data_IF_898682178473
#
_entry.id   IF_898682178473
#
_cell.length_a   1.000
_cell.length_b   1.000
_cell.length_c   1.000
_cell.angle_alpha   90.00
_cell.angle_beta   90.00
_cell.angle_gamma   90.00
#
_symmetry.space_group_name_H-M   'P 1'
#
loop_
_entity.id
_entity.type
_entity.pdbx_description
1 polymer ?
#
# COMPACT_ATOMS: atom_id res chain seq x y z
N UNK A 1 -108.18 -85.91 -0.49
CA UNK A 1 -107.37 -85.66 0.35
C UNK A 1 -106.53 -84.53 -0.34
N UNK A 2 -105.88 -83.38 0.21
CA UNK A 2 -104.92 -82.77 0.04
C UNK A 2 -104.76 -81.67 0.70
N UNK A 3 -104.17 -81.86 1.75
CA UNK A 3 -104.27 -80.36 2.13
C UNK A 3 -103.10 -80.98 4.24
N UNK A 4 -101.88 -80.57 3.75
CA UNK A 4 -101.14 -80.48 4.65
C UNK A 4 -99.57 -80.17 5.01
N UNK A 5 -98.73 -79.64 3.51
CA UNK A 5 -97.39 -79.93 3.51
C UNK A 5 -96.87 -77.89 3.30
N UNK A 6 -97.45 -76.92 4.21
CA UNK A 6 -97.00 -76.00 3.68
C UNK A 6 -96.43 -74.93 4.95
N UNK A 7 -96.38 -75.82 6.17
CA UNK A 7 -95.86 -74.59 7.43
C UNK A 7 -95.27 -75.01 8.28
N UNK A 8 -93.81 -75.94 7.45
CA UNK A 8 -92.77 -76.54 8.37
C UNK A 8 -91.20 -75.83 7.98
N UNK A 9 -91.38 -75.19 6.44
CA UNK A 9 -90.01 -74.32 6.05
C UNK A 9 -90.19 -72.94 6.39
N UNK A 10 -90.76 -72.42 6.86
CA UNK A 10 -90.74 -71.64 7.71
C UNK A 10 -90.61 -70.87 9.46
N UNK A 11 -90.33 -71.84 9.66
CA UNK A 11 -90.01 -72.17 11.23
C UNK A 11 -88.51 -72.37 11.48
N UNK A 12 -88.08 -72.81 10.35
CA UNK A 12 -86.60 -73.22 10.55
C UNK A 12 -85.55 -72.51 9.63
N UNK A 13 -86.15 -71.76 9.03
CA UNK A 13 -85.00 -70.57 8.84
C UNK A 13 -85.07 -68.87 8.84
N UNK A 14 -86.18 -68.91 10.10
CA UNK A 14 -86.20 -67.55 10.84
C UNK A 14 -85.37 -67.15 11.65
N UNK A 15 -84.03 -68.20 12.18
CA UNK A 15 -82.81 -67.86 12.53
C UNK A 15 -82.05 -66.95 11.79
N UNK A 16 -81.95 -67.37 10.32
CA UNK A 16 -81.27 -66.98 9.27
C UNK A 16 -81.84 -65.76 8.48
N UNK A 17 -83.22 -65.35 8.33
CA UNK A 17 -83.67 -64.35 7.94
C UNK A 17 -83.73 -63.05 8.58
N UNK A 18 -83.54 -62.87 10.10
CA UNK A 18 -83.49 -61.95 10.77
C UNK A 18 -82.05 -61.63 10.58
N UNK A 19 -80.52 -61.84 11.11
CA UNK A 19 -79.94 -61.23 10.42
C UNK A 19 -79.57 -60.69 9.72
N UNK A 20 -80.18 -60.98 8.02
CA UNK A 20 -80.27 -60.82 6.98
C UNK A 20 -81.11 -59.52 7.16
N UNK A 21 -82.25 -59.64 7.20
CA UNK A 21 -82.81 -58.35 6.86
C UNK A 21 -82.65 -57.10 7.87
N UNK A 22 -82.34 -57.58 9.19
CA UNK A 22 -81.10 -56.11 9.87
C UNK A 22 -80.01 -55.65 9.02
N UNK A 23 -79.76 -56.19 8.29
CA UNK A 23 -78.31 -56.16 7.02
C UNK A 23 -78.84 -55.60 6.17
N UNK A 24 -79.54 -55.38 5.24
CA UNK A 24 -80.88 -55.11 4.61
C UNK A 24 -81.18 -53.82 5.29
N UNK A 25 -82.02 -53.64 6.42
CA UNK A 25 -82.47 -52.39 6.80
C UNK A 25 -80.78 -51.38 7.56
N UNK A 26 -79.95 -52.16 7.49
CA UNK A 26 -78.58 -51.31 7.90
C UNK A 26 -78.20 -50.19 6.24
N UNK A 27 -78.05 -51.43 5.99
CA UNK A 27 -77.97 -50.87 4.25
C UNK A 27 -78.75 -49.60 3.62
N UNK A 28 -80.14 -49.76 3.93
CA UNK A 28 -81.17 -48.95 3.35
C UNK A 28 -81.04 -47.86 4.40
N UNK A 29 -80.41 -48.34 5.43
CA UNK A 29 -80.53 -46.96 6.54
C UNK A 29 -78.87 -45.90 6.02
N UNK A 30 -78.13 -46.82 5.39
CA UNK A 30 -76.59 -46.10 5.16
C UNK A 30 -77.19 -45.21 4.10
N UNK A 31 -77.91 -45.35 3.46
CA UNK A 31 -77.93 -45.59 1.52
C UNK A 31 -78.81 -44.01 1.82
N UNK A 32 -80.10 -43.85 2.91
CA UNK A 32 -80.60 -43.09 2.96
C UNK A 32 -79.70 -42.04 3.44
N UNK A 33 -79.27 -42.07 4.31
CA UNK A 33 -78.15 -41.20 5.34
C UNK A 33 -76.80 -40.64 4.14
N UNK A 34 -76.42 -41.60 3.13
CA UNK A 34 -75.80 -41.10 2.05
C UNK A 34 -76.15 -39.93 1.43
N UNK A 35 -78.22 -39.98 0.87
CA UNK A 35 -78.68 -39.32 -0.20
C UNK A 35 -79.33 -37.86 0.53
N UNK A 36 -79.30 -38.40 1.85
CA UNK A 36 -79.72 -36.69 3.19
C UNK A 36 -78.69 -36.40 3.24
N UNK A 37 -77.31 -36.43 2.76
CA UNK A 37 -76.36 -35.85 3.26
C UNK A 37 -76.42 -34.47 2.93
N UNK A 38 -76.42 -33.69 3.54
CA UNK A 38 -76.12 -32.12 3.06
C UNK A 38 -75.47 -31.77 2.27
N UNK A 39 -75.08 -31.58 0.99
CA UNK A 39 -73.90 -30.84 -0.13
C UNK A 39 -73.79 -29.55 0.82
N UNK A 40 -72.76 -29.42 1.65
CA UNK A 40 -72.43 -27.89 2.32
C UNK A 40 -72.38 -27.08 1.12
N UNK A 41 -72.81 -25.61 1.15
CA UNK A 41 -72.92 -25.01 -0.10
C UNK A 41 -71.46 -24.48 0.10
N UNK A 42 -70.38 -24.62 -0.95
CA UNK A 42 -69.18 -24.39 -1.27
C UNK A 42 -69.18 -22.74 -0.69
N UNK A 43 -68.92 -22.48 0.14
CA UNK A 43 -68.58 -20.68 0.87
C UNK A 43 -67.22 -20.33 -0.54
N UNK A 44 -67.67 -19.60 -1.01
CA UNK A 44 -66.30 -19.18 -1.99
C UNK A 44 -65.20 -18.98 -0.69
N UNK A 45 -64.18 -19.27 -1.37
CA UNK A 45 -63.14 -18.82 -0.55
C UNK A 45 -63.11 -17.54 -0.40
N UNK A 46 -62.85 -16.61 0.83
CA UNK A 46 -62.72 -15.31 0.90
C UNK A 46 -61.15 -15.47 0.14
N UNK A 47 -60.56 -14.45 -0.84
CA UNK A 47 -59.58 -14.50 -1.20
C UNK A 47 -59.03 -13.45 0.24
N UNK A 48 -57.79 -14.02 0.90
CA UNK A 48 -57.13 -13.34 1.86
C UNK A 48 -56.44 -12.52 1.23
N UNK A 49 -57.10 -10.83 1.97
CA UNK A 49 -56.17 -9.81 1.57
C UNK A 49 -54.92 -9.07 2.54
N UNK A 50 -53.97 -8.80 2.16
CA UNK A 50 -52.73 -8.66 2.58
C UNK A 50 -53.03 -6.87 2.69
N UNK A 51 -52.65 -6.35 3.73
CA UNK A 51 -52.46 -4.96 4.23
C UNK A 51 -50.71 -4.76 3.72
N UNK A 52 -50.85 -3.95 2.85
CA UNK A 52 -49.29 -3.66 2.16
C UNK A 52 -48.86 -1.88 2.56
N UNK A 53 -47.60 -1.75 2.34
CA UNK A 53 -46.91 -0.46 2.17
C UNK A 53 -46.93 -0.58 0.66
N UNK A 54 -46.84 0.93 0.43
CA UNK A 54 -46.40 1.02 -0.88
C UNK A 54 -45.38 1.75 -1.27
N UNK A 55 -44.62 2.27 -1.93
CA UNK A 55 -43.57 3.16 -2.84
C UNK A 55 -44.66 4.01 -3.87
N UNK A 56 -43.74 4.85 -4.60
CA UNK A 56 -44.07 5.25 -5.36
C UNK A 56 -42.87 5.46 -6.69
N UNK A 57 -42.44 4.65 -7.63
CA UNK A 57 -41.57 4.60 -8.13
C UNK A 57 -41.00 6.36 -8.75
N UNK A 58 -39.98 6.71 -8.55
CA UNK A 58 -39.66 7.66 -8.76
C UNK A 58 -38.20 7.49 -9.47
N UNK A 59 -38.08 7.32 -10.75
CA UNK A 59 -36.76 7.35 -11.18
C UNK A 59 -35.96 8.60 -10.85
N UNK A 60 -34.46 8.34 -10.87
CA UNK A 60 -33.75 9.56 -10.55
C UNK A 60 -32.18 9.21 -10.75
N UNK A 61 -31.61 10.15 -11.14
CA UNK A 61 -29.88 9.89 -10.80
C UNK A 61 -29.46 9.70 -9.97
N UNK A 62 -28.80 8.66 -9.96
CA UNK A 62 -27.81 7.95 -8.77
C UNK A 62 -26.67 8.11 -9.02
N UNK A 63 -25.60 7.28 -7.99
CA UNK A 63 -24.42 7.06 -7.33
C UNK A 63 -24.64 5.77 -7.21
N UNK A 64 -24.23 4.71 -7.62
CA UNK A 64 -24.29 3.64 -6.65
C UNK A 64 -22.95 3.93 -6.17
N UNK A 65 -22.64 2.89 -4.57
CA UNK A 65 -22.18 2.95 -3.96
C UNK A 65 -21.41 1.27 -3.85
N UNK A 66 -19.86 0.86 -4.39
CA UNK A 66 -19.14 -0.29 -4.22
C UNK A 66 -18.33 -0.62 -2.59
N UNK A 67 -18.85 -1.20 -1.90
CA UNK A 67 -18.56 -1.14 -0.40
C UNK A 67 -17.17 -2.13 -0.84
N UNK A 68 -15.54 -2.06 -0.36
CA UNK A 68 -15.10 -2.75 -0.53
C UNK A 68 -14.37 -3.24 1.24
N UNK A 69 -13.56 -3.62 0.90
CA UNK A 69 -12.27 -4.04 2.33
C UNK A 69 -11.04 -3.73 1.93
N UNK A 70 -10.30 -2.21 2.64
CA UNK A 70 -9.10 -1.90 2.44
C UNK A 70 -8.18 -2.02 3.44
N UNK A 71 -6.63 -1.80 3.67
CA UNK A 71 -5.92 -1.97 4.68
C UNK A 71 -5.08 -0.49 4.46
N UNK A 72 -5.00 -0.12 5.34
CA UNK A 72 -4.27 1.48 5.44
C UNK A 72 -2.51 1.69 5.60
N UNK A 73 -1.96 2.01 4.67
CA UNK A 73 -0.34 1.39 4.08
C UNK A 73 -0.04 2.89 4.82
N UNK A 74 1.35 2.95 4.80
CA UNK A 74 2.38 4.06 4.17
C UNK A 74 3.28 3.74 3.16
N UNK A 75 3.15 4.52 1.66
CA UNK A 75 4.05 4.30 0.80
C UNK A 75 5.41 4.93 1.32
N UNK A 76 5.52 6.01 2.50
CA UNK A 76 6.99 6.33 2.91
C UNK A 76 6.88 5.55 4.25
N UNK A 77 7.53 4.06 4.03
CA UNK A 77 7.99 3.63 5.64
C UNK A 77 9.54 3.17 4.98
N UNK A 78 10.61 3.12 6.04
CA UNK A 78 11.65 3.08 5.76
C UNK A 78 11.90 2.04 7.50
N UNK A 79 12.57 1.03 6.94
CA UNK A 79 13.78 0.06 7.54
C UNK A 79 15.00 0.70 7.97
N UNK A 80 15.78 1.01 8.90
CA UNK A 80 17.00 1.31 9.09
C UNK A 80 17.72 0.60 9.82
N UNK A 81 18.42 -0.16 9.14
CA UNK A 81 19.87 -0.75 9.62
C UNK A 81 20.91 -0.47 9.80
N UNK A 82 21.73 -1.01 10.67
CA UNK A 82 23.25 -0.67 10.81
C UNK A 82 24.19 -0.93 9.49
N UNK A 83 25.27 -0.07 9.55
CA UNK A 83 26.23 -0.06 8.30
C UNK A 83 27.25 -0.43 8.61
N UNK A 84 27.38 -0.34 9.87
CA UNK A 84 28.72 -0.74 10.77
C UNK A 84 28.13 -2.24 12.28
N UNK A 85 29.44 -2.36 12.46
CA UNK A 85 29.85 -3.60 13.21
C UNK A 85 30.00 -2.73 14.55
N UNK A 86 29.43 -2.78 15.99
CA UNK A 86 29.51 -1.74 16.61
C UNK A 86 28.42 -2.19 17.80
N UNK A 87 28.57 -2.01 18.90
CA UNK A 87 27.18 -2.07 19.88
C UNK A 87 26.53 -0.67 20.08
N UNK A 88 25.29 -1.02 20.57
CA UNK A 88 24.14 -0.21 20.65
C UNK A 88 24.51 0.66 22.17
N UNK A 89 25.54 1.97 22.32
CA UNK A 89 25.13 2.53 23.16
C UNK A 89 24.27 3.11 23.66
N UNK A 90 23.39 3.96 23.14
CA UNK A 90 22.09 4.16 23.50
C UNK A 90 21.04 4.38 22.71
N UNK A 91 19.82 4.21 22.93
CA UNK A 91 18.20 3.93 22.19
C UNK A 91 17.35 5.22 22.85
N UNK A 92 17.57 6.19 22.04
CA UNK A 92 16.98 7.53 22.51
C UNK A 92 15.12 8.19 22.09
N UNK A 93 14.86 6.90 21.64
CA UNK A 93 13.70 6.72 21.01
C UNK A 93 12.75 5.45 21.72
N UNK A 94 11.11 5.60 21.59
CA UNK A 94 10.19 4.28 22.15
C UNK A 94 9.45 4.38 20.71
N UNK A 95 9.14 2.69 20.54
CA UNK A 95 7.71 2.34 19.62
C UNK A 95 6.76 3.30 20.07
N UNK A 96 6.25 3.97 19.00
CA UNK A 96 4.73 4.78 19.07
C UNK A 96 5.14 6.27 18.92
N UNK A 97 6.62 6.72 19.00
CA UNK A 97 6.73 7.94 19.37
C UNK A 97 7.17 8.46 18.07
N UNK A 98 6.37 10.07 17.93
CA UNK A 98 7.16 10.74 16.77
C UNK A 98 8.16 11.46 16.81
N UNK A 99 8.77 11.33 15.82
CA UNK A 99 9.97 12.07 15.38
C UNK A 99 9.69 12.77 14.09
N UNK A 100 11.12 13.82 14.38
CA UNK A 100 11.30 14.62 13.18
C UNK A 100 12.35 14.60 12.68
N UNK A 101 12.52 14.84 11.41
CA UNK A 101 14.04 14.65 10.06
C UNK A 101 14.92 14.93 10.68
N UNK A 102 16.16 13.96 10.65
CA UNK A 102 17.71 14.26 11.42
C UNK A 102 17.53 13.90 12.33
N UNK A 103 16.63 13.60 13.32
CA UNK A 103 16.90 13.48 15.09
C UNK A 103 17.08 12.40 14.88
N UNK A 104 18.46 11.83 16.32
CA UNK A 104 18.87 10.95 16.48
C UNK A 104 18.23 10.29 17.45
N UNK A 105 18.07 8.70 16.57
CA UNK A 105 17.38 7.22 17.48
C UNK A 105 17.61 6.61 17.84
N UNK A 106 19.16 6.22 17.23
CA UNK A 106 19.84 5.19 18.00
C UNK A 106 21.37 5.51 17.65
N UNK A 107 21.77 5.22 19.23
CA UNK A 107 23.76 5.80 18.92
C UNK A 107 24.16 4.53 19.35
N UNK A 108 25.07 4.28 17.97
CA UNK A 108 25.89 2.95 17.84
C UNK A 108 27.14 3.30 19.32
N UNK A 109 28.15 2.43 19.60
CA UNK A 109 29.49 2.89 20.02
C UNK A 109 30.41 3.28 19.02
N UNK A 110 30.80 4.79 18.92
CA UNK A 110 31.65 5.07 18.07
C UNK A 110 32.98 4.89 18.25
N UNK A 111 33.90 4.68 19.16
CA UNK A 111 35.05 4.34 19.69
C UNK A 111 35.89 4.27 18.87
N UNK A 112 35.74 2.83 17.90
CA UNK A 112 36.09 1.78 17.86
C UNK A 112 36.50 3.07 15.96
N UNK A 113 35.35 3.68 15.62
CA UNK A 113 35.34 4.16 14.28
C UNK A 113 35.94 5.66 14.52
N UNK A 114 36.02 6.00 15.95
CA UNK A 114 36.54 7.75 15.89
C UNK A 114 37.93 7.32 16.19
N UNK A 115 38.56 6.13 16.29
CA UNK A 115 40.03 6.01 16.75
C UNK A 115 40.45 5.15 15.19
N UNK A 116 39.90 4.79 14.19
CA UNK A 116 40.26 4.59 13.01
C UNK A 116 40.46 6.13 12.01
N UNK A 117 39.26 6.98 12.38
CA UNK A 117 39.36 8.06 11.62
C UNK A 117 40.72 9.03 12.06
N UNK A 118 40.95 9.19 13.23
CA UNK A 118 42.07 9.62 13.89
C UNK A 118 43.53 8.98 13.19
N UNK A 119 43.37 7.87 13.28
CA UNK A 119 45.10 7.32 12.71
C UNK A 119 44.85 7.60 10.85
N UNK A 120 43.60 8.06 10.34
CA UNK A 120 43.60 7.88 8.68
C UNK A 120 43.95 9.26 8.75
N UNK A 121 43.56 10.43 9.73
CA UNK A 121 44.24 11.53 9.33
C UNK A 121 45.44 11.60 9.61
N UNK A 122 46.00 10.85 10.84
CA UNK A 122 47.44 10.99 10.84
C UNK A 122 48.51 10.70 9.74
N UNK A 123 47.95 9.87 9.22
CA UNK A 123 48.33 9.25 7.67
C UNK A 123 48.61 10.10 6.59
N UNK A 124 47.42 11.13 6.69
CA UNK A 124 47.42 12.21 5.75
C UNK A 124 48.04 13.47 6.13
N UNK A 125 47.81 13.76 7.07
CA UNK A 125 48.99 14.42 8.10
C UNK A 125 50.87 14.36 7.08
N UNK A 126 51.06 13.14 7.81
CA UNK A 126 52.24 12.23 7.60
C UNK A 126 52.78 12.50 5.80
N UNK A 127 51.72 12.21 4.69
CA UNK A 127 52.02 12.66 3.44
C UNK A 127 52.38 13.60 3.14
N UNK A 128 51.02 15.00 3.85
CA UNK A 128 51.28 16.08 3.70
C UNK A 128 52.86 16.76 3.90
N UNK A 129 52.81 16.36 5.13
CA UNK A 129 54.52 16.71 5.70
C UNK A 129 55.79 16.52 5.07
N UNK A 130 55.34 15.11 4.21
CA UNK A 130 56.52 14.85 3.50
C UNK A 130 56.60 15.63 2.03
N UNK A 131 55.20 16.09 1.60
CA UNK A 131 55.13 16.70 0.24
C UNK A 131 55.94 18.30 0.43
N UNK A 132 55.44 18.35 1.70
CA UNK A 132 56.11 20.07 2.29
C UNK A 132 57.45 19.74 2.22
N UNK A 133 58.53 18.93 3.03
CA UNK A 133 59.71 18.45 2.81
C UNK A 133 60.31 18.49 1.44
N UNK A 134 59.79 17.53 0.25
CA UNK A 134 59.92 17.58 -0.83
C UNK A 134 59.98 18.75 -1.48
N UNK A 135 59.41 20.04 -1.44
CA UNK A 135 59.40 20.80 -1.44
C UNK A 135 60.50 21.80 -1.38
N UNK A 136 60.73 22.05 -0.22
CA UNK A 136 62.09 22.25 0.57
C UNK A 136 62.91 21.98 -0.61
N UNK A 137 63.50 20.39 -0.31
CA UNK A 137 64.30 19.93 -1.19
C UNK A 137 64.78 20.51 -2.26
N UNK A 138 63.55 20.18 -3.22
CA UNK A 138 63.54 21.17 -4.33
C UNK A 138 64.27 22.33 -4.57
N UNK A 139 63.73 23.29 -3.71
CA UNK A 139 64.41 24.36 -3.55
C UNK A 139 65.61 25.08 -3.09
N UNK A 140 65.88 23.84 -2.58
CA UNK A 140 67.61 24.09 -2.16
C UNK A 140 68.46 23.54 -3.22
N UNK A 141 67.87 22.34 -3.90
CA UNK A 141 68.64 21.57 -5.46
C UNK A 141 68.59 23.23 -6.16
N UNK A 142 67.86 23.79 -6.58
CA UNK A 142 67.53 24.79 -7.63
C UNK A 142 68.53 25.55 -6.98
N UNK A 143 68.58 26.22 -5.89
CA UNK A 143 69.71 27.32 -5.15
C UNK A 143 71.20 26.47 -5.02
N UNK A 144 71.62 25.33 -4.91
CA UNK A 144 72.54 24.59 -5.56
C UNK A 144 73.09 24.52 -6.94
N UNK A 145 71.88 24.15 -8.17
CA UNK A 145 72.33 23.83 -9.07
C UNK A 145 72.66 25.18 -9.73
N UNK A 146 72.33 26.19 -9.17
CA UNK A 146 73.17 28.08 -9.96
C UNK A 146 74.73 27.92 -9.42
N UNK A 147 74.75 27.68 -7.89
CA UNK A 147 76.10 27.47 -7.17
C UNK A 147 77.03 26.64 -8.40
N UNK A 148 76.46 25.63 -9.01
CA UNK A 148 77.70 24.26 -9.51
C UNK A 148 77.28 25.07 -10.69
N UNK A 149 76.67 25.31 -11.51
CA UNK A 149 76.54 25.98 -12.92
C UNK A 149 77.79 26.99 -12.82
N UNK A 150 77.83 27.83 -11.56
CA UNK A 150 78.81 29.40 -11.47
C UNK A 150 80.92 28.23 -11.71
N UNK A 151 80.63 27.48 -10.95
CA UNK A 151 81.82 26.46 -10.97
C UNK A 151 82.08 26.04 -11.46
N UNK A 152 81.61 25.24 -12.48
CA UNK A 152 81.52 24.66 -13.89
C UNK A 152 82.30 26.01 -14.80
N UNK A 153 81.73 26.93 -15.26
CA UNK A 153 81.71 28.33 -15.45
C UNK A 153 83.49 28.68 -15.23
N UNK A 154 83.38 28.97 -14.20
CA UNK A 154 85.35 28.69 -13.27
C UNK A 154 86.17 28.15 -13.68
N UNK A 155 85.82 26.76 -13.66
CA UNK A 155 86.78 25.61 -13.99
C UNK A 155 86.80 25.52 -15.49
N UNK A 156 85.80 25.72 -16.56
CA UNK A 156 86.40 26.31 -17.77
C UNK A 156 86.96 27.30 -18.24
N UNK A 157 86.74 28.40 -17.78
CA UNK A 157 88.12 29.38 -17.64
C UNK A 157 89.30 28.84 -17.04
N UNK A 158 89.45 28.34 -16.26
CA UNK A 158 90.91 27.73 -15.56
C UNK A 158 91.32 26.74 -16.44
N UNK A 159 90.54 26.01 -17.57
CA UNK A 159 90.92 25.17 -18.22
C UNK A 159 91.64 25.77 -19.60
N UNK A 160 90.46 26.43 -20.03
CA UNK A 160 91.06 27.63 -21.60
C UNK A 160 92.49 27.86 -20.99
N UNK A 161 93.08 28.81 -19.42
CA UNK A 161 93.85 29.73 -19.33
C UNK A 161 95.12 28.81 -19.28
N UNK A 162 95.40 27.48 -19.04
CA UNK A 162 95.78 26.95 -19.18
C UNK A 162 96.49 25.85 -20.46
N UNK A 163 95.17 25.78 -21.31
CA UNK A 163 95.52 25.55 -22.64
C UNK A 163 96.32 26.16 -22.99
N UNK A 164 96.42 27.56 -23.31
CA UNK A 164 96.78 28.74 -23.91
C UNK A 164 98.16 29.07 -23.38
N UNK A 165 98.32 28.81 -22.29
CA UNK A 165 99.81 28.58 -21.31
C UNK A 165 100.32 27.43 -21.90
N UNK A 166 100.16 26.15 -22.28
CA UNK A 166 100.43 25.02 -23.18
C UNK A 166 100.96 24.93 -24.31
N UNK A 167 99.49 25.69 -24.80
CA UNK A 167 100.55 26.18 -26.08
C UNK A 167 101.85 27.08 -26.93
N UNK A 168 101.95 27.68 -25.50
CA UNK A 168 102.99 28.54 -25.10
C UNK A 168 104.15 28.25 -24.52
N UNK A 169 104.07 26.94 -24.09
CA UNK A 169 104.93 26.01 -23.63
C UNK A 169 105.66 26.74 -21.96
N UNK A 170 104.42 27.38 -21.62
CA UNK A 170 104.38 27.91 -20.49
C UNK A 170 103.63 26.96 -19.07
N UNK A 171 102.95 25.78 -19.43
CA UNK A 171 102.64 25.07 -18.67
C UNK A 171 102.67 23.81 -18.64
N UNK A 172 103.05 22.48 -18.05
CA UNK A 172 103.25 21.55 -17.84
C UNK A 172 101.85 20.73 -18.18
N UNK A 173 102.08 19.54 -18.54
CA UNK A 173 100.90 18.36 -19.43
C UNK A 173 100.41 18.05 -18.06
N UNK A 174 100.75 17.96 -17.15
CA UNK A 174 99.92 18.06 -15.53
C UNK A 174 99.25 18.55 -15.33
N UNK A 175 99.47 20.06 -15.45
CA UNK A 175 98.83 21.11 -14.56
C UNK A 175 97.74 20.90 -15.75
N UNK A 176 97.56 20.92 -17.33
CA UNK A 176 96.51 20.58 -18.31
C UNK A 176 95.69 19.45 -17.65
N UNK A 177 95.70 18.54 -17.25
CA UNK A 177 95.38 17.24 -17.06
C UNK A 177 94.42 17.60 -15.84
N UNK A 178 95.24 18.02 -14.79
CA UNK A 178 94.62 18.11 -13.44
C UNK A 178 93.35 19.26 -14.41
N UNK A 179 93.48 20.47 -14.54
CA UNK A 179 92.42 21.39 -14.89
C UNK A 179 91.49 20.45 -15.62
N UNK A 180 91.50 19.76 -16.58
CA UNK A 180 90.47 18.91 -17.18
C UNK A 180 90.22 17.85 -16.26
N UNK A 181 90.38 17.63 -15.39
CA UNK A 181 89.80 16.28 -14.66
C UNK A 181 89.00 17.30 -13.69
N UNK A 182 89.22 18.14 -13.22
CA UNK A 182 88.96 19.31 -12.09
C UNK A 182 87.48 19.76 -13.18
N UNK A 183 87.27 20.00 -14.20
CA UNK A 183 86.22 20.40 -15.02
C UNK A 183 85.41 18.94 -15.10
N UNK A 184 86.00 18.25 -15.68
CA UNK A 184 85.14 16.76 -15.72
C UNK A 184 84.35 16.73 -14.54
N UNK A 185 85.10 16.83 -12.90
CA UNK A 185 84.48 16.36 -11.79
C UNK A 185 83.16 17.19 -11.56
N UNK A 186 83.37 18.33 -11.79
CA UNK A 186 82.61 19.63 -11.75
C UNK A 186 81.09 19.11 -12.96
N UNK A 187 81.74 18.85 -13.58
CA UNK A 187 80.39 18.35 -14.95
C UNK A 187 79.71 17.45 -14.13
N UNK A 188 80.28 16.49 -14.18
CA UNK A 188 79.47 15.14 -13.28
C UNK A 188 78.43 15.30 -12.48
N UNK A 189 78.89 16.54 -11.70
CA UNK A 189 78.42 17.40 -10.08
C UNK A 189 76.83 17.50 -10.93
N UNK A 190 77.52 18.91 -11.82
CA UNK A 190 76.55 19.72 -11.95
C UNK A 190 75.52 18.54 -12.56
N UNK A 191 75.22 17.66 -13.49
CA UNK A 191 74.53 16.45 -14.06
C UNK A 191 73.39 16.03 -13.41
N UNK A 192 74.24 15.46 -12.08
CA UNK A 192 73.75 14.66 -10.81
C UNK A 192 72.99 15.74 -10.31
N UNK A 193 73.25 17.21 -10.04
CA UNK A 193 72.23 18.49 -9.61
C UNK A 193 70.45 18.46 -10.17
N UNK A 194 71.34 18.33 -11.76
CA UNK A 194 70.33 18.27 -12.65
C UNK A 194 68.93 17.09 -12.43
N UNK A 195 69.74 16.21 -13.07
CA UNK A 195 68.82 15.00 -12.47
C UNK A 195 67.74 14.93 -11.40
N UNK A 196 68.55 15.28 -10.32
CA UNK A 196 67.62 15.57 -9.35
C UNK A 196 66.57 16.70 -9.44
N UNK A 197 66.21 17.46 -10.07
CA UNK A 197 65.95 18.35 -9.79
C UNK A 197 64.47 17.84 -11.22
N UNK A 198 65.46 17.25 -12.62
CA UNK A 198 64.47 16.73 -13.42
C UNK A 198 63.36 15.51 -12.67
N UNK A 199 64.05 15.19 -12.02
CA UNK A 199 62.97 13.70 -11.24
C UNK A 199 62.21 14.82 -10.36
N UNK A 200 62.01 15.60 -9.80
CA UNK A 200 61.12 16.38 -8.66
C UNK A 200 59.59 16.50 -9.28
N UNK A 201 59.72 16.71 -10.67
CA UNK A 201 57.81 16.09 -11.08
C UNK A 201 57.59 15.07 -10.69
N UNK A 202 58.13 13.89 -11.07
CA UNK A 202 58.11 12.39 -11.01
C UNK A 202 57.17 12.06 -9.04
N UNK A 203 58.42 12.73 -8.42
CA UNK A 203 58.42 12.04 -7.11
C UNK A 203 57.39 13.11 -6.62
N UNK A 204 56.63 14.16 -6.79
CA UNK A 204 55.69 15.12 -6.42
C UNK A 204 54.54 14.26 -6.83
N UNK A 205 54.34 14.09 -7.73
CA UNK A 205 53.11 12.95 -8.69
C UNK A 205 52.83 11.60 -7.75
N UNK A 206 54.09 11.19 -7.35
CA UNK A 206 53.82 10.18 -6.50
C UNK A 206 53.07 10.44 -5.35
N UNK A 207 53.81 10.89 -4.46
CA UNK A 207 53.45 11.79 -3.38
C UNK A 207 51.90 12.41 -3.18
N UNK A 208 51.24 12.88 -4.23
CA UNK A 208 50.20 13.52 -4.34
C UNK A 208 49.65 12.27 -4.49
N UNK A 209 49.74 11.75 -5.30
CA UNK A 209 48.79 9.94 -5.63
C UNK A 209 48.41 9.72 -4.19
N UNK A 210 49.91 9.33 -3.13
CA UNK A 210 49.76 8.70 -1.84
C UNK A 210 48.74 9.58 -1.06
N UNK A 211 49.24 10.77 -1.17
CA UNK A 211 47.56 11.82 -0.72
C UNK A 211 46.75 11.80 -0.44
N UNK A 212 46.48 11.58 -1.89
CA UNK A 212 44.76 11.31 -2.55
C UNK A 212 44.42 9.99 -2.31
N UNK A 213 44.94 9.26 -1.80
CA UNK A 213 45.03 7.57 -1.38
C UNK A 213 44.47 7.96 0.30
N UNK A 214 45.37 8.68 0.78
CA UNK A 214 44.87 8.66 2.20
C UNK A 214 43.80 9.51 2.34
N UNK A 215 43.51 10.49 1.50
CA UNK A 215 41.96 11.07 2.12
C UNK A 215 40.68 10.76 1.67
N UNK A 216 41.18 9.79 0.50
CA UNK A 216 39.73 9.16 0.25
C UNK A 216 40.02 7.50 1.94
N UNK A 217 40.34 7.00 2.15
CA UNK A 217 40.24 6.29 3.16
C UNK A 217 40.20 7.04 4.42
N UNK A 218 40.67 8.24 4.83
CA UNK A 218 40.38 8.98 5.63
C UNK A 218 38.68 9.35 5.89
N UNK A 219 38.20 9.62 4.49
CA UNK A 219 36.64 10.35 4.49
C UNK A 219 36.07 8.73 4.15
N UNK A 220 36.30 7.73 3.85
CA UNK A 220 35.64 6.40 4.58
C UNK A 220 35.93 6.08 5.90
N UNK A 221 36.54 6.49 6.78
CA UNK A 221 36.74 6.41 8.14
C UNK A 221 35.44 7.41 8.63
N UNK A 222 35.45 8.36 8.10
CA UNK A 222 34.50 9.26 8.13
C UNK A 222 33.26 9.29 8.61
N UNK A 223 32.78 8.34 7.47
CA UNK A 223 31.51 7.94 6.53
C UNK A 223 30.82 7.04 7.75
N UNK A 224 32.37 6.12 8.10
CA UNK A 224 31.62 5.01 9.45
C UNK A 224 31.33 5.49 10.45
N UNK A 225 32.28 7.01 11.00
CA UNK A 225 31.87 7.38 12.14
C UNK A 225 30.29 8.24 12.08
N UNK A 226 30.08 8.61 10.68
CA UNK A 226 28.65 9.51 11.41
C UNK A 226 27.63 8.33 10.75
N UNK A 227 27.99 7.19 10.09
CA UNK A 227 27.30 5.52 10.19
C UNK A 227 26.46 5.05 11.70
N UNK A 228 27.46 5.43 12.61
CA UNK A 228 27.22 5.33 14.12
C UNK A 228 25.91 6.20 14.89
N UNK A 229 25.63 7.10 14.18
CA UNK A 229 24.33 8.04 14.14
C UNK A 229 23.16 7.43 13.54
N UNK A 230 22.23 6.89 14.34
CA UNK A 230 21.33 6.45 13.43
C UNK A 230 19.94 7.66 13.19
N UNK A 231 19.98 8.12 12.15
CA UNK A 231 18.90 9.66 12.69
C UNK A 231 17.79 8.91 11.44
N UNK A 232 16.82 9.75 11.82
CA UNK A 232 15.29 9.59 11.45
C UNK A 232 15.43 10.17 9.44
N UNK A 233 15.85 9.75 8.66
CA UNK A 233 15.40 10.39 7.01
C UNK A 233 14.24 11.12 6.82
N UNK A 234 13.09 11.46 7.47
CA UNK A 234 11.76 11.86 7.53
C UNK A 234 11.10 12.48 8.65
N UNK A 235 10.00 12.96 8.61
CA UNK A 235 8.86 12.99 10.19
C UNK A 235 8.27 11.97 10.04
N UNK A 236 8.26 11.44 11.03
CA UNK A 236 7.11 10.06 10.78
C UNK A 236 6.84 9.71 12.70
N UNK A 237 6.67 8.30 12.45
CA UNK A 237 6.62 7.48 13.58
C UNK A 237 7.12 6.48 13.94
N UNK A 238 7.86 6.17 14.93
CA UNK A 238 8.44 4.81 15.26
C UNK A 238 7.47 3.18 15.11
N UNK A 239 7.19 2.95 14.40
CA UNK A 239 6.77 1.61 14.26
C UNK A 239 7.50 0.50 14.99
N UNK A 240 8.60 -0.42 15.21
CA UNK A 240 9.18 -0.90 15.50
C UNK A 240 10.40 -0.59 15.93
N UNK A 241 11.31 -1.35 17.34
CA UNK A 241 12.01 -1.35 17.46
C UNK A 241 12.96 -2.44 17.58
N UNK A 242 13.79 -3.04 17.05
CA UNK A 242 14.28 -4.31 16.57
C UNK A 242 15.27 -4.47 18.31
N UNK A 243 16.54 -3.64 18.55
CA UNK A 243 17.48 -3.73 19.15
C UNK A 243 17.36 -3.22 20.47
N UNK A 244 18.12 -3.59 21.47
CA UNK A 244 18.32 -3.34 23.22
C UNK A 244 19.90 -2.28 23.22
N UNK A 245 19.67 -1.28 24.02
CA UNK A 245 20.78 -1.06 24.78
C UNK A 245 21.85 -1.97 25.23
N UNK A 246 23.08 -2.27 24.76
CA UNK A 246 24.23 -3.21 25.14
C UNK A 246 24.70 -4.15 23.83
N UNK A 247 23.51 -4.05 23.02
CA UNK A 247 22.98 -5.21 22.23
C UNK A 247 24.27 -4.82 20.89
N UNK A 248 24.68 -5.82 20.59
CA UNK A 248 25.97 -6.21 19.23
C UNK A 248 24.89 -6.34 17.89
N UNK A 249 25.50 -5.22 17.19
CA UNK A 249 24.69 -5.55 15.65
C UNK A 249 25.84 -5.50 14.60
N UNK A 250 25.44 -5.88 13.92
CA UNK A 250 26.72 -6.12 12.63
C UNK A 250 25.62 -5.41 11.50
N UNK A 251 26.75 -5.15 10.48
CA UNK A 251 26.30 -4.38 8.92
C UNK A 251 25.25 -5.58 8.76
N UNK A 252 24.00 -4.79 8.11
CA UNK A 252 22.46 -5.16 7.56
C UNK A 252 21.95 -5.32 8.57
N UNK A 253 21.93 -6.08 9.72
CA UNK A 253 21.05 -5.65 10.95
C UNK A 253 19.88 -4.71 11.21
N UNK A 254 18.77 -4.96 11.22
CA UNK A 254 17.74 -4.34 11.24
C UNK A 254 17.57 -3.19 12.60
N UNK A 255 17.36 -2.23 12.93
CA UNK A 255 17.57 -1.49 14.44
C UNK A 255 16.01 -1.21 14.69
N UNK A 256 15.35 -0.23 13.29
CA UNK A 256 14.11 0.28 13.92
C UNK A 256 13.28 0.40 12.42
N UNK A 257 11.99 0.46 12.52
CA UNK A 257 11.32 1.14 11.28
C UNK A 257 9.91 2.05 11.61
N UNK A 258 10.03 2.79 10.59
CA UNK A 258 9.30 4.21 10.64
C UNK A 258 8.53 4.13 9.99
N UNK A 259 7.56 4.93 9.94
CA UNK A 259 6.47 5.59 8.78
C UNK A 259 6.76 6.82 8.80
N UNK A 260 5.83 7.53 7.72
CA UNK A 260 5.59 9.08 7.47
C UNK A 260 3.89 9.16 7.60
N UNK A 261 3.41 9.16 8.97
CA UNK A 261 2.11 9.77 9.13
C UNK A 261 1.54 10.32 8.53
N UNK A 262 2.27 11.33 7.42
CA UNK A 262 1.29 12.49 6.94
C UNK A 262 1.10 11.58 4.99
N UNK A 263 1.75 11.15 5.01
CA UNK A 263 1.40 9.96 3.94
C UNK A 263 0.31 8.56 3.61
N UNK A 264 -0.36 8.84 4.49
CA UNK A 264 -1.09 7.34 4.56
C UNK A 264 -1.92 7.03 3.72
N UNK A 265 -2.06 6.09 3.26
CA UNK A 265 -2.88 5.50 1.78
C UNK A 265 -3.92 4.49 2.38
N UNK A 266 -5.39 4.51 1.91
CA UNK A 266 -5.85 2.85 2.00
C UNK A 266 -6.11 2.23 0.43
N UNK A 267 -5.04 1.18 0.72
CA UNK A 267 -5.20 0.02 -0.20
C UNK A 267 -6.33 -1.05 -0.27
N UNK A 268 -7.30 -1.07 -1.30
CA UNK A 268 -8.19 -1.65 -1.45
C UNK A 268 -8.31 -2.62 -2.88
N UNK A 269 -8.84 -3.75 -3.03
CA UNK A 269 -9.31 -4.16 -4.08
C UNK A 269 -10.46 -4.17 -4.84
N UNK A 270 -10.39 -3.69 -6.07
CA UNK A 270 -11.33 -2.99 -6.63
C UNK A 270 -11.97 -4.31 -8.07
N UNK A 271 -12.99 -5.31 -7.94
CA UNK A 271 -13.34 -6.38 -8.84
C UNK A 271 -12.94 -5.60 -10.21
N UNK A 272 -12.43 -6.75 -11.25
CA UNK A 272 -12.10 -5.75 -12.86
C UNK A 272 -12.96 -5.61 -13.51
N UNK A 273 -14.49 -6.10 -13.14
CA UNK A 273 -15.64 -5.38 -14.01
C UNK A 273 -16.03 -4.09 -13.93
N UNK A 274 -15.97 -3.49 -12.81
CA UNK A 274 -15.88 -2.01 -12.32
C UNK A 274 -14.62 -1.15 -13.24
N UNK A 275 -13.41 -1.95 -13.25
CA UNK A 275 -12.31 -0.77 -13.85
C UNK A 275 -12.43 0.21 -15.33
N UNK A 276 -12.51 -0.50 -16.20
CA UNK A 276 -13.27 0.29 -17.33
C UNK A 276 -13.62 1.57 -17.13
N UNK A 277 -14.93 1.53 -16.47
CA UNK A 277 -15.68 2.66 -16.06
C UNK A 277 -14.70 3.89 -14.93
N UNK A 278 -14.01 3.23 -14.06
CA UNK A 278 -12.78 4.21 -13.18
C UNK A 278 -12.23 4.75 -14.11
N UNK A 279 -11.36 3.66 -14.89
CA UNK A 279 -10.36 4.12 -15.66
C UNK A 279 -10.92 5.42 -16.55
N UNK A 280 -11.71 5.51 -17.16
CA UNK A 280 -12.44 6.60 -18.07
C UNK A 280 -12.39 7.82 -17.24
N UNK A 281 -13.63 7.46 -16.21
CA UNK A 281 -13.31 8.61 -15.25
C UNK A 281 -11.91 9.61 -14.77
N UNK A 282 -10.90 8.54 -14.49
CA UNK A 282 -9.87 9.10 -14.22
C UNK A 282 -9.30 10.08 -15.40
N UNK A 283 -9.22 9.47 -16.35
CA UNK A 283 -8.86 9.69 -18.04
C UNK A 283 -9.52 10.77 -18.08
N UNK A 284 -10.56 11.44 -17.95
CA UNK A 284 -11.21 12.58 -17.85
C UNK A 284 -10.98 13.70 -16.91
N UNK A 285 -10.34 13.11 -15.59
CA UNK A 285 -9.82 14.08 -14.74
C UNK A 285 -10.96 14.01 -13.47
N UNK A 286 -11.50 13.65 -13.75
CA UNK A 286 -13.08 13.48 -12.53
C UNK A 286 -12.30 12.94 -11.32
N UNK A 287 -12.50 13.86 -10.12
CA UNK A 287 -12.44 12.56 -8.78
C UNK A 287 -13.34 11.73 -8.61
N UNK A 288 -12.88 10.46 -8.30
CA UNK A 288 -13.63 9.51 -7.59
C UNK A 288 -13.37 9.32 -6.26
N UNK A 289 -14.08 9.97 -5.12
CA UNK A 289 -14.48 9.76 -4.20
C UNK A 289 -14.49 8.51 -3.59
N UNK A 290 -14.35 7.99 -2.18
CA UNK A 290 -14.49 7.15 -1.75
C UNK A 290 -14.93 7.32 0.12
N UNK A 291 -15.87 6.90 1.04
CA UNK A 291 -15.66 6.99 2.78
C UNK A 291 -15.37 5.98 3.20
N UNK A 292 -14.83 5.90 4.04
CA UNK A 292 -14.05 4.46 5.01
C UNK A 292 -14.57 4.64 6.05
N UNK A 293 -15.03 3.24 6.85
CA UNK A 293 -15.48 4.10 8.43
C UNK A 293 -14.00 3.66 9.17
N UNK A 294 -14.00 3.54 10.03
CA UNK A 294 -12.90 2.98 11.18
C UNK A 294 -13.66 3.76 12.36
N UNK A 295 -13.52 2.76 13.31
CA UNK A 295 -14.25 3.17 14.85
C UNK A 295 -15.24 4.21 14.64
N UNK A 296 -16.28 4.23 13.84
CA UNK A 296 -17.70 4.78 13.93
C UNK A 296 -17.23 6.05 13.18
N UNK A 297 -15.92 6.40 12.82
CA UNK A 297 -16.11 7.72 12.29
C UNK A 297 -15.63 7.91 10.74
N UNK A 298 -16.13 8.45 9.81
CA UNK A 298 -15.96 8.65 8.23
C UNK A 298 -14.88 8.99 8.05
N UNK A 299 -13.77 8.66 7.03
CA UNK A 299 -12.60 9.40 6.60
C UNK A 299 -13.15 9.20 5.15
N UNK A 300 -12.80 10.58 4.82
CA UNK A 300 -12.83 10.75 3.03
C UNK A 300 -11.51 10.38 2.56
N UNK A 301 -11.69 9.84 0.93
CA UNK A 301 -10.53 8.94 0.70
C UNK A 301 -10.89 9.69 -0.82
N UNK A 302 -10.03 9.75 -1.72
CA UNK A 302 -10.06 10.00 -3.08
C UNK A 302 -8.78 9.05 -3.68
N UNK A 303 -9.45 8.18 -4.66
CA UNK A 303 -9.11 7.56 -5.68
C UNK A 303 -7.81 8.40 -6.30
N UNK A 304 -6.46 7.70 -6.19
CA UNK A 304 -5.56 8.91 -6.67
C UNK A 304 -5.31 7.74 -7.90
N UNK A 305 -4.67 6.50 -7.74
CA UNK A 305 -4.14 5.65 -8.98
C UNK A 305 -4.49 4.09 -8.49
N UNK A 306 -4.61 3.74 -9.65
CA UNK A 306 -4.27 1.76 -9.20
C UNK A 306 -2.93 1.46 -9.59
N UNK A 307 -2.51 0.35 -8.77
CA UNK A 307 -1.33 -0.18 -8.80
C UNK A 307 -0.81 -0.79 -10.22
N UNK A 308 -0.09 -0.64 -10.37
CA UNK A 308 0.70 -1.30 -11.76
C UNK A 308 0.77 -2.74 -11.82
N UNK A 309 0.69 -3.70 -10.80
CA UNK A 309 0.98 -5.22 -11.17
C UNK A 309 -0.65 -5.19 -10.63
N UNK A 310 -0.72 -6.60 -10.84
CA UNK A 310 -2.10 -7.65 -9.89
C UNK A 310 -1.24 -8.71 -9.60
N UNK A 311 -1.53 -9.06 -8.23
CA UNK A 311 -1.13 -10.22 -7.38
C UNK A 311 -1.80 -11.21 -8.00
N UNK A 312 -0.92 -12.37 -8.52
CA UNK A 312 -1.50 -13.68 -8.86
C UNK A 312 -2.74 -14.57 -7.84
N UNK A 313 -3.77 -14.74 -8.58
CA UNK A 313 -5.06 -15.08 -7.84
C UNK A 313 -6.17 -14.43 -7.12
N UNK A 314 -5.80 -12.87 -7.61
CA UNK A 314 -6.92 -11.35 -7.44
C UNK A 314 -7.54 -11.96 -8.61
N UNK A 315 -8.74 -11.61 -7.83
CA UNK A 315 -9.96 -11.28 -9.11
C UNK A 315 -9.91 -9.84 -9.52
N UNK A 316 -9.30 -9.40 -8.63
CA UNK A 316 -9.52 -7.31 -8.91
C UNK A 316 -8.25 -6.76 -9.17
N UNK A 317 -8.27 -5.28 -9.26
CA UNK A 317 -6.39 -5.07 -9.42
C UNK A 317 -6.75 -3.49 -7.90
N UNK A 318 -5.80 -3.30 -7.17
CA UNK A 318 -5.28 -2.73 -6.09
C UNK A 318 -5.72 -1.41 -6.59
N UNK A 319 -6.57 -0.84 -5.75
CA UNK A 319 -6.46 0.67 -5.92
C UNK A 319 -6.08 1.84 -4.43
N UNK A 320 -5.60 2.73 -4.97
CA UNK A 320 -4.50 3.57 -3.89
C UNK A 320 -5.51 4.39 -3.81
N UNK A 321 -6.05 4.67 -2.69
CA UNK A 321 -6.91 6.00 -2.23
C UNK A 321 -5.75 6.68 -1.00
N UNK A 322 -5.45 8.13 -1.20
CA UNK A 322 -5.17 9.23 -0.69
C UNK A 322 -5.88 9.88 0.88
N UNK A 323 -5.49 9.23 1.79
CA UNK A 323 -6.18 10.09 3.07
C UNK A 323 -6.29 11.43 3.13
N UNK A 324 -7.34 12.09 3.12
CA UNK A 324 -7.33 13.69 3.43
C UNK A 324 -6.32 14.11 4.52
N UNK A 325 -5.22 14.63 4.40
CA UNK A 325 -4.04 15.36 5.28
C UNK A 325 -4.57 15.18 6.65
N UNK A 326 -5.46 15.98 7.04
CA UNK A 326 -5.75 15.88 8.73
C UNK A 326 -6.75 15.18 9.08
N UNK A 327 -7.73 14.20 8.59
CA UNK A 327 -8.36 13.48 9.16
C UNK A 327 -8.13 11.96 10.09
N UNK A 328 -6.62 11.87 9.48
CA UNK A 328 -6.35 10.56 10.42
C UNK A 328 -4.72 10.51 10.33
N UNK A 329 -4.31 10.35 11.62
CA UNK A 329 -3.04 9.78 11.55
C UNK A 329 -2.78 8.46 12.77
N UNK A 330 -3.03 7.14 12.03
CA UNK A 330 -3.35 6.79 13.22
C UNK A 330 -2.33 5.39 12.51
N UNK A 331 -2.65 4.39 12.55
CA UNK A 331 -1.64 2.94 12.49
C UNK A 331 -1.53 2.58 11.28
N UNK A 332 -0.85 2.21 10.54
CA UNK A 332 -0.80 1.36 8.91
C UNK A 332 -1.00 -0.12 9.64
N UNK A 333 -1.87 -0.58 8.88
CA UNK A 333 -1.85 -2.30 8.69
C UNK A 333 -3.16 -2.09 9.37
N UNK A 334 -4.18 -1.21 9.78
CA UNK A 334 -5.55 -1.71 9.97
C UNK A 334 -6.45 -1.94 8.84
N UNK A 335 -7.25 -2.66 8.88
CA UNK A 335 -8.66 -2.97 7.73
C UNK A 335 -9.77 -1.87 8.17
N UNK A 336 -9.73 -1.63 7.04
CA UNK A 336 -11.23 -0.21 7.03
C UNK A 336 -12.32 -0.98 5.71
N UNK A 337 -13.28 -0.66 6.28
CA UNK A 337 -14.04 -0.73 5.04
C UNK A 337 -14.66 0.39 4.40
N UNK A 338 -14.72 0.52 3.08
CA UNK A 338 -14.88 1.53 2.10
C UNK A 338 -15.87 1.48 1.43
N UNK A 339 -16.53 2.30 0.76
CA UNK A 339 -17.91 2.93 0.19
C UNK A 339 -17.43 3.46 -1.10
N UNK A 340 -17.29 3.07 -2.32
CA UNK A 340 -16.65 4.12 -3.44
C UNK A 340 -17.56 4.20 -4.09
N UNK A 341 -17.77 5.66 -4.31
CA UNK A 341 -18.73 6.17 -5.13
C UNK A 341 -18.19 5.91 -6.66
N UNK A 342 -19.28 5.34 -7.09
CA UNK A 342 -19.47 4.68 -8.66
C UNK A 342 -20.02 6.33 -9.56
N UNK A 343 -19.73 6.12 -11.42
CA UNK A 343 -20.32 7.00 -11.95
C UNK A 343 -22.01 7.19 -11.51
N UNK A 344 -22.21 8.26 -11.83
CA UNK A 344 -23.95 8.84 -11.69
C UNK A 344 -24.93 7.81 -12.93
N UNK A 345 -25.40 6.58 -12.44
CA UNK A 345 -26.20 6.53 -13.50
C UNK A 345 -27.27 7.29 -13.67
N UNK A 346 -28.38 7.36 -14.98
CA UNK A 346 -30.05 7.75 -14.81
C UNK A 346 -31.03 6.49 -14.95
N UNK A 347 -32.31 6.67 -14.35
CA UNK A 347 -33.16 6.28 -14.32
C UNK A 347 -33.24 4.96 -13.69
N UNK A 348 -32.58 4.98 -12.16
CA UNK A 348 -32.78 4.20 -11.48
C UNK A 348 -33.53 4.45 -10.02
N UNK A 349 -34.13 3.49 -9.59
CA UNK A 349 -34.87 3.21 -8.78
C UNK A 349 -34.40 3.18 -7.46
N UNK A 350 -34.05 3.57 -6.38
CA UNK A 350 -33.77 3.53 -4.98
C UNK A 350 -34.71 3.18 -4.14
N UNK A 351 -34.74 1.68 -3.95
CA UNK A 351 -35.92 1.03 -2.98
C UNK A 351 -34.96 0.28 -1.80
N UNK A 352 -36.16 0.68 -0.84
CA UNK A 352 -35.65 -0.23 0.33
C UNK A 352 -35.43 -2.14 0.28
N UNK A 353 -34.50 -2.36 0.57
CA UNK A 353 -33.63 -3.73 0.80
C UNK A 353 -35.18 -4.75 0.35
N UNK A 354 -36.12 -4.47 1.73
CA UNK A 354 -37.09 -5.35 1.81
C UNK A 354 -38.32 -5.67 0.78
N UNK A 355 -38.41 -4.47 -0.39
CA UNK A 355 -38.81 -4.52 -1.54
C UNK A 355 -38.71 -5.07 -2.86
N UNK A 356 -37.25 -5.74 -2.57
CA UNK A 356 -36.76 -7.05 -3.24
C UNK A 356 -37.23 -8.58 -3.21
N UNK A 357 -37.40 -9.22 -3.45
CA UNK A 357 -37.82 -10.23 -3.65
C UNK A 357 -36.45 -11.24 -4.31
N UNK A 358 -36.04 -12.18 -3.97
CA UNK A 358 -35.24 -12.73 -4.46
C UNK A 358 -33.69 -11.84 -5.23
N UNK A 359 -33.29 -11.77 -5.98
CA UNK A 359 -32.22 -11.66 -6.36
C UNK A 359 -32.85 -10.19 -7.15
N UNK A 360 -34.13 -10.29 -8.82
CA UNK A 360 -33.87 -9.94 -9.19
C UNK A 360 -35.47 -9.38 -9.82
N UNK A 361 -36.73 -9.61 -8.33
CA UNK A 361 -37.72 -9.20 -8.83
C UNK A 361 -38.44 -8.08 -7.48
N UNK A 362 -39.36 -7.27 -8.22
CA UNK A 362 -40.31 -6.18 -7.54
C UNK A 362 -41.77 -6.41 -7.87
N UNK A 363 -42.64 -6.24 -7.05
CA UNK A 363 -43.86 -6.15 -7.16
C UNK A 363 -44.39 -4.76 -7.22
N UNK A 364 -45.50 -4.53 -8.24
CA UNK A 364 -46.32 -3.20 -8.26
C UNK A 364 -47.27 -3.87 -7.73
N UNK A 365 -48.66 -2.83 -7.95
CA UNK A 365 -49.77 -2.94 -7.14
C UNK A 365 -50.63 -2.01 -7.92
N UNK A 366 -51.76 -3.21 -9.22
CA UNK A 366 -52.01 -2.74 -10.24
C UNK A 366 -53.73 -3.16 -9.66
N UNK A 367 -54.72 -2.70 -9.84
CA UNK A 367 -56.20 -3.07 -9.42
C UNK A 367 -56.52 -3.70 -8.24
N UNK A 368 -55.39 -3.42 -7.08
CA UNK A 368 -55.23 -4.20 -5.63
C UNK A 368 -54.37 -5.34 -5.80
N UNK A 369 -53.92 -5.67 -6.78
CA UNK A 369 -53.36 -7.28 -7.09
C UNK A 369 -51.89 -7.09 -7.56
N UNK A 370 -50.76 -8.26 -6.94
CA UNK A 370 -49.29 -7.73 -7.52
C UNK A 370 -49.25 -8.51 -8.68
N UNK A 371 -48.16 -7.24 -9.12
CA UNK A 371 -47.52 -7.59 -10.68
C UNK A 371 -46.42 -7.79 -10.62
N UNK A 372 -46.02 -8.93 -10.82
CA UNK A 372 -44.18 -8.73 -10.66
C UNK A 372 -43.21 -8.33 -12.22
N UNK A 373 -42.55 -8.03 -11.42
CA UNK A 373 -41.62 -6.82 -12.41
C UNK A 373 -40.25 -7.75 -12.63
N UNK A 374 -39.28 -7.50 -13.18
CA UNK A 374 -38.10 -8.05 -13.54
C UNK A 374 -37.13 -6.81 -13.36
N UNK A 375 -36.03 -7.03 -12.54
CA UNK A 375 -35.34 -5.61 -12.27
C UNK A 375 -34.06 -6.08 -12.59
N UNK A 376 -32.96 -5.07 -12.76
CA UNK A 376 -31.46 -5.50 -12.82
C UNK A 376 -30.94 -5.05 -11.65
N UNK A 377 -30.15 -5.36 -10.67
CA UNK A 377 -29.84 -4.54 -9.60
C UNK A 377 -28.77 -3.85 -10.22
N UNK A 378 -28.18 -2.73 -10.10
CA UNK A 378 -27.15 -1.86 -9.98
C UNK A 378 -26.18 -1.63 -9.01
N UNK A 379 -26.11 -1.60 -8.01
CA UNK A 379 -25.62 -1.22 -6.82
C UNK A 379 -26.35 -1.33 -5.30
N UNK A 380 -25.65 -0.28 -4.50
CA UNK A 380 -26.80 -0.39 -3.47
C UNK A 380 -26.16 1.28 -3.55
N UNK A 381 -26.98 1.67 -1.95
CA UNK A 381 -26.60 3.40 -1.57
C UNK A 381 -26.94 3.66 0.03
N UNK A 382 -26.58 4.77 0.35
CA UNK A 382 -26.99 5.43 1.42
C UNK A 382 -27.78 6.07 1.24
N UNK A 383 -29.03 6.35 2.02
CA UNK A 383 -29.45 7.68 1.40
C UNK A 383 -29.34 9.06 2.77
N UNK A 384 -29.77 9.99 3.12
CA UNK A 384 -29.00 10.91 3.63
C UNK A 384 -29.43 10.61 4.83
N UNK A 385 -30.48 9.77 5.38
CA UNK A 385 -30.43 9.16 6.99
C UNK A 385 -29.28 7.98 7.33
N UNK A 386 -28.60 7.48 6.58
CA UNK A 386 -27.91 6.48 6.13
C UNK A 386 -28.45 4.86 6.23
N UNK A 387 -29.85 5.15 6.07
CA UNK A 387 -30.29 3.70 5.62
C UNK A 387 -29.93 2.79 4.30
N UNK A 388 -30.01 2.08 4.46
CA UNK A 388 -29.45 1.56 3.14
C UNK A 388 -30.34 0.93 2.16
N UNK A 389 -30.33 1.69 0.85
CA UNK A 389 -31.50 1.80 -0.63
C UNK A 389 -30.34 0.40 -1.74
N UNK A 390 -31.51 -0.10 -2.17
CA UNK A 390 -31.16 -0.62 -3.18
C UNK A 390 -31.01 -0.28 -4.42
N UNK A 391 -30.21 0.21 -5.41
CA UNK A 391 -30.27 0.87 -6.53
C UNK A 391 -30.58 -0.13 -8.18
N UNK A 392 -32.18 -0.42 -8.58
CA UNK A 392 -32.56 -1.13 -9.37
C UNK A 392 -32.73 -0.29 -10.77
N UNK A 393 -32.66 -0.63 -11.65
CA UNK A 393 -33.31 -0.33 -13.40
C UNK A 393 -34.28 -1.62 -13.86
N UNK A 394 -35.09 -0.41 -14.24
CA UNK A 394 -36.37 -1.83 -15.00
C UNK A 394 -37.00 -0.78 -15.74
N UNK A 395 -37.01 -1.22 -17.32
CA UNK A 395 -37.45 -0.74 -18.67
C UNK A 395 -38.80 -0.67 -18.65
N UNK A 396 -39.34 -1.56 -17.62
CA UNK A 396 -40.80 -1.67 -17.45
C UNK A 396 -41.74 -0.97 -16.15
N UNK A 397 -41.14 0.18 -15.64
CA UNK A 397 -41.44 0.58 -14.99
C UNK A 397 -41.88 2.22 -15.16
N UNK A 398 -43.05 2.77 -14.74
CA UNK A 398 -43.10 4.29 -14.82
C UNK A 398 -43.13 5.55 -13.86
N UNK A 399 -42.69 5.95 -14.09
CA UNK A 399 -43.02 7.39 -12.78
C UNK A 399 -44.54 7.38 -12.11
N UNK A 400 -44.39 6.56 -10.85
CA UNK A 400 -45.91 7.14 -10.14
C UNK A 400 -46.05 5.23 -9.27
N UNK A 401 -46.13 4.32 -10.62
CA UNK A 401 -46.00 2.96 -9.95
C UNK A 401 -46.01 2.74 -8.40
N UNK A 402 -47.11 1.98 -8.20
CA UNK A 402 -46.97 1.77 -6.68
C UNK A 402 -46.00 0.67 -6.54
N UNK A 403 -45.24 0.51 -5.45
CA UNK A 403 -43.84 -0.37 -5.82
C UNK A 403 -44.00 -1.38 -4.33
N UNK A 404 -44.16 -2.28 -4.09
CA UNK A 404 -44.78 -3.09 -2.70
C UNK A 404 -43.61 -3.22 -2.03
N UNK A 405 -43.56 -2.16 -0.81
CA UNK A 405 -42.53 -1.73 0.65
C UNK A 405 -42.86 -2.88 1.30
N UNK A 406 -43.50 -3.74 1.78
CA UNK A 406 -43.68 -4.90 2.55
C UNK A 406 -43.43 -6.05 2.16
N UNK A 407 -42.63 -6.71 3.07
CA UNK A 407 -41.96 -8.31 2.73
C UNK A 407 -43.57 -8.93 3.27
N UNK A 408 -43.01 -10.05 2.03
CA UNK A 408 -44.50 -10.96 1.98
C UNK A 408 -43.92 -12.51 1.66
N UNK A 409 -43.95 -13.21 2.75
CA UNK A 409 -43.35 -14.60 2.71
C UNK A 409 -43.91 -15.21 1.00
N UNK A 410 -45.27 -15.02 0.80
CA UNK A 410 -45.77 -15.69 -0.36
C UNK A 410 -45.89 -14.65 -1.38
N UNK A 411 -45.25 -13.63 -2.02
CA UNK A 411 -45.95 -12.93 -2.70
C UNK A 411 -45.42 -13.66 -4.48
N UNK A 412 -46.89 -13.66 -5.19
CA UNK A 412 -46.95 -14.04 -5.99
C UNK A 412 -47.78 -13.12 -6.98
N UNK A 413 -47.85 -13.16 -8.33
CA UNK A 413 -48.58 -12.16 -8.79
C UNK A 413 -50.23 -12.22 -9.07
N UNK A 414 -51.02 -11.68 -8.96
CA UNK A 414 -52.40 -11.99 -8.54
C UNK A 414 -52.86 -11.73 -7.55
N UNK A 415 -51.97 -11.98 -6.40
CA UNK A 415 -52.44 -11.72 -5.05
C UNK A 415 -53.10 -10.57 -4.79
N UNK A 416 -54.26 -10.88 -3.84
CA UNK A 416 -55.31 -9.66 -3.43
C UNK A 416 -54.54 -9.12 -2.04
N UNK A 417 -54.26 -7.46 -2.51
CA UNK A 417 -53.60 -6.80 -1.41
C UNK A 417 -54.29 -5.49 -1.25
N UNK A 418 -54.12 -4.79 0.09
CA UNK A 418 -54.66 -3.83 0.48
C UNK A 418 -53.89 -2.95 0.53
N UNK A 419 -53.49 -1.63 0.13
CA UNK A 419 -52.49 -0.31 -0.02
C UNK A 419 -53.44 0.60 1.67
N UNK A 420 -52.68 0.14 2.35
CA UNK A 420 -52.58 0.69 4.11
C UNK A 420 -52.41 2.46 3.65
N UNK A 421 -53.86 2.84 3.89
CA UNK A 421 -53.80 4.09 3.53
C UNK A 421 -52.40 4.78 4.93
N UNK A 422 -51.47 5.41 5.16
CA UNK A 422 -50.69 6.30 5.71
C UNK A 422 -51.08 7.15 6.41
N UNK A 423 -52.09 7.40 7.26
CA UNK A 423 -52.68 8.27 8.53
C UNK A 423 -51.26 8.79 8.33
N UNK A 424 -51.52 10.58 8.41
CA UNK A 424 -50.14 10.91 8.98
C UNK A 424 -49.90 11.52 10.32
N UNK A 425 -49.13 11.40 10.66
CA UNK A 425 -48.84 10.94 12.04
C UNK A 425 -48.03 12.13 12.61
N UNK A 426 -49.87 12.51 13.04
CA UNK A 426 -49.64 13.57 13.79
C UNK A 426 -48.46 14.27 14.79
N UNK A 427 -47.59 15.52 14.84
CA UNK A 427 -46.33 15.40 15.35
C UNK A 427 -47.57 16.01 17.06
N UNK A 428 -46.28 14.94 17.65
CA UNK A 428 -47.09 14.79 18.94
C UNK A 428 -45.85 16.16 19.40
N UNK A 429 -46.59 17.35 19.48
CA UNK A 429 -46.51 18.12 20.77
C UNK A 429 -45.86 18.03 22.08
N UNK A 430 -44.97 17.81 22.61
CA UNK A 430 -44.71 17.91 23.91
C UNK A 430 -42.91 18.19 24.12
#
# INVERSE_FOLDING_TARGET
MAEQQSLSWYQNNKRWLLPLFILAAAVAIFVILKMTKPTAPARPAKEKVWTVMVLPAAPARYAPQLSLYGRIESPSSSTLSSSINAFVEKRLVAEGENVTAGQLLVQLDNRDASLLLAQKQADVDRITALIAAEKVSYQANIKALKIEQELVNLTQRTLNRYQDLSKRNLASQTQLDDARRTKQQQALSLNSRQQAIDDHPNQMAQLQAQLDQAIALRDSAALDLERSQIRAPFTGRIAEISVAAGERVRSGDTLLALYNTRALEVRAQIPSRYLPQLHQQLDNGQIISATAWLDGQPLDLILERFAAAVNSGSAGVDALFRIHADSYRGEPGRSVSLDLTMPTQENLLALPPQAIFGTDRIYTVEDNRLQANTVIRVGDMRDSEGKAKVLVRSDQLQAGDLILATQLPNAITGLLVEVASKKPQAAATE
#
